data_IF_655759304083
#
_entry.id   IF_655759304083
#
_cell.length_a   1.000
_cell.length_b   1.000
_cell.length_c   1.000
_cell.angle_alpha   90.00
_cell.angle_beta   90.00
_cell.angle_gamma   90.00
#
_symmetry.space_group_name_H-M   'P 1'
#
loop_
_entity.id
_entity.type
_entity.pdbx_description
1 polymer ?
#
# COMPACT_ATOMS: atom_id res chain seq x y z
N UNK A 1 -43.71 22.16 26.59
CA UNK A 1 -42.06 21.60 26.82
C UNK A 1 -42.21 19.65 26.38
N UNK A 2 -41.84 19.40 25.79
CA UNK A 2 -41.73 17.77 24.90
C UNK A 2 -40.90 17.40 25.87
N UNK A 3 -41.08 15.76 25.65
CA UNK A 3 -40.83 14.75 26.42
C UNK A 3 -38.94 14.34 26.30
N UNK A 4 -38.59 15.22 25.03
CA UNK A 4 -37.78 15.52 24.47
C UNK A 4 -36.54 16.19 24.75
N UNK A 5 -36.80 17.34 25.41
CA UNK A 5 -36.55 18.29 26.30
C UNK A 5 -36.18 18.01 27.89
N UNK A 6 -36.83 17.30 28.67
CA UNK A 6 -37.09 16.35 29.57
C UNK A 6 -35.32 15.29 29.70
N UNK A 7 -35.14 14.69 28.38
CA UNK A 7 -33.98 13.68 27.91
C UNK A 7 -32.47 14.74 28.01
N UNK A 8 -32.77 15.82 27.48
CA UNK A 8 -31.03 16.37 27.28
C UNK A 8 -30.85 17.36 28.60
N UNK A 9 -31.38 17.11 29.85
CA UNK A 9 -30.54 17.17 31.17
C UNK A 9 -30.07 16.06 31.75
N UNK A 10 -30.40 14.40 31.29
CA UNK A 10 -30.25 13.23 31.89
C UNK A 10 -29.07 12.95 31.08
N UNK A 11 -28.19 13.13 30.22
CA UNK A 11 -27.01 12.49 29.51
C UNK A 11 -25.73 12.15 30.71
N UNK A 12 -25.81 11.25 30.97
CA UNK A 12 -24.58 10.73 32.18
C UNK A 12 -23.36 11.05 31.84
N UNK A 13 -23.61 11.11 30.96
CA UNK A 13 -22.01 11.46 29.81
C UNK A 13 -21.94 12.54 28.77
N UNK A 14 -21.84 13.94 29.34
CA UNK A 14 -21.36 14.58 28.54
C UNK A 14 -20.48 14.23 27.29
N UNK A 15 -20.58 14.58 26.00
CA UNK A 15 -19.58 13.97 24.85
C UNK A 15 -18.04 13.91 25.02
N UNK A 16 -17.58 13.88 26.20
CA UNK A 16 -16.07 12.91 26.85
C UNK A 16 -16.26 11.60 26.40
N UNK A 17 -15.36 10.82 25.07
CA UNK A 17 -15.22 10.10 24.97
C UNK A 17 -14.79 9.46 26.45
N UNK A 18 -14.82 7.96 26.78
CA UNK A 18 -14.73 7.45 27.90
C UNK A 18 -13.30 6.53 27.24
N UNK A 19 -12.06 7.60 27.37
CA UNK A 19 -11.14 6.46 27.68
C UNK A 19 -11.15 5.66 28.75
N UNK A 20 -10.85 4.49 28.35
CA UNK A 20 -11.03 3.34 29.57
C UNK A 20 -9.60 3.85 30.07
N UNK A 21 -8.94 3.26 31.35
CA UNK A 21 -7.54 3.34 32.36
C UNK A 21 -6.44 2.40 31.25
N UNK A 22 -6.73 1.79 30.68
CA UNK A 22 -6.54 0.89 29.74
C UNK A 22 -6.04 1.43 28.13
N UNK A 23 -6.35 2.87 28.07
CA UNK A 23 -5.95 3.54 27.03
C UNK A 23 -7.03 2.80 25.39
N UNK A 24 -7.67 1.84 25.82
CA UNK A 24 -8.75 1.33 24.92
C UNK A 24 -10.61 1.85 24.01
N UNK A 25 -10.52 2.35 22.91
CA UNK A 25 -11.72 3.09 22.58
C UNK A 25 -12.78 1.79 22.47
N UNK A 26 -13.89 2.11 23.37
CA UNK A 26 -15.25 1.90 23.45
C UNK A 26 -16.04 2.97 22.79
N UNK A 27 -16.77 2.14 21.90
CA UNK A 27 -18.42 2.27 21.01
C UNK A 27 -18.71 2.93 22.18
N UNK A 28 -19.75 4.52 22.26
CA UNK A 28 -20.81 4.33 23.49
C UNK A 28 -21.91 3.69 22.42
N UNK A 29 -22.91 3.87 23.53
CA UNK A 29 -24.71 3.03 22.74
C UNK A 29 -24.76 4.16 21.61
N UNK A 30 -24.81 5.15 21.87
CA UNK A 30 -24.66 6.24 20.64
C UNK A 30 -24.51 6.28 19.59
N UNK A 31 -22.95 5.62 19.66
CA UNK A 31 -21.88 5.34 18.35
C UNK A 31 -22.56 4.51 17.86
N UNK A 32 -23.23 3.17 18.31
CA UNK A 32 -23.20 1.94 17.93
C UNK A 32 -25.12 2.63 17.24
N UNK A 33 -25.62 3.29 18.19
CA UNK A 33 -27.18 3.51 17.61
C UNK A 33 -27.21 4.71 16.25
N UNK A 34 -26.42 5.55 16.27
CA UNK A 34 -26.24 6.61 15.21
C UNK A 34 -25.35 6.24 14.18
N UNK A 35 -25.01 4.78 14.28
CA UNK A 35 -24.24 4.24 12.81
C UNK A 35 -22.97 5.15 12.16
N UNK A 36 -22.07 5.48 13.56
CA UNK A 36 -20.81 6.64 13.00
C UNK A 36 -19.97 5.65 12.64
N UNK A 37 -18.99 5.78 11.38
CA UNK A 37 -18.23 5.25 11.00
C UNK A 37 -16.69 4.99 11.88
N UNK A 38 -16.63 4.18 12.31
CA UNK A 38 -15.26 4.43 12.89
C UNK A 38 -14.18 3.78 11.97
N UNK A 39 -13.01 5.01 11.71
CA UNK A 39 -12.43 4.93 10.77
C UNK A 39 -10.65 4.35 11.49
N UNK A 40 -9.82 3.95 10.86
CA UNK A 40 -8.82 3.79 11.28
C UNK A 40 -7.72 5.08 11.86
N UNK A 41 -7.15 5.18 12.59
CA UNK A 41 -6.24 5.84 12.78
C UNK A 41 -5.20 6.32 12.24
N UNK A 42 -4.71 7.36 11.33
CA UNK A 42 -4.05 7.48 10.55
C UNK A 42 -3.10 8.51 11.23
N UNK A 43 -2.54 8.47 12.53
CA UNK A 43 -1.59 9.20 12.63
C UNK A 43 -0.46 8.64 12.38
N UNK A 44 -0.30 7.67 12.78
CA UNK A 44 0.96 6.98 12.33
C UNK A 44 0.80 6.05 11.26
N UNK A 45 1.21 6.20 9.95
CA UNK A 45 1.08 5.42 8.82
C UNK A 45 1.78 4.30 8.85
N UNK A 46 3.10 4.32 9.34
CA UNK A 46 4.08 3.14 9.56
C UNK A 46 3.63 2.38 9.88
N UNK A 47 2.75 2.22 11.46
CA UNK A 47 1.89 1.29 12.03
C UNK A 47 1.05 0.81 11.05
N UNK A 48 0.29 1.58 10.83
CA UNK A 48 -1.12 1.02 9.62
C UNK A 48 -0.13 0.57 8.33
N UNK A 49 0.94 0.38 7.73
CA UNK A 49 1.73 -0.68 7.16
C UNK A 49 2.15 -1.87 7.63
N UNK A 50 2.33 -1.82 9.10
CA UNK A 50 2.93 -2.78 9.32
C UNK A 50 1.58 -3.83 10.27
N UNK A 51 0.45 -3.17 10.49
CA UNK A 51 -0.28 -4.21 11.00
C UNK A 51 -1.19 -5.02 9.78
N UNK A 52 -1.56 -3.73 9.34
CA UNK A 52 -2.73 -4.69 7.86
C UNK A 52 -2.00 -5.54 7.09
N UNK A 53 -1.83 -6.59 6.52
CA UNK A 53 -1.79 -7.33 6.23
C UNK A 53 -1.20 -7.17 4.51
N UNK A 54 -2.76 -6.90 3.63
CA UNK A 54 -2.89 -6.52 2.65
C UNK A 54 -2.18 -5.24 1.73
N UNK A 55 -2.34 -4.56 2.70
CA UNK A 55 -0.92 -3.13 2.22
C UNK A 55 0.24 -2.76 2.55
N UNK A 56 0.61 -4.37 3.13
CA UNK A 56 2.24 -4.49 3.81
C UNK A 56 2.40 -5.55 1.95
N UNK A 57 1.73 -6.63 1.80
CA UNK A 57 1.76 -6.84 0.43
C UNK A 57 1.70 -6.74 -0.96
N UNK A 58 0.98 -5.10 -0.92
CA UNK A 58 0.82 -4.42 -2.24
C UNK A 58 2.02 -3.87 -1.79
N UNK A 59 2.56 -3.00 -1.00
CA UNK A 59 3.67 -2.03 -1.28
C UNK A 59 4.71 -2.53 -1.34
N UNK A 60 4.98 -3.74 -0.48
CA UNK A 60 6.33 -5.06 -0.74
C UNK A 60 6.33 -5.22 -1.87
N UNK A 61 5.14 -5.79 -2.69
CA UNK A 61 5.41 -6.44 -4.11
C UNK A 61 5.75 -4.86 -5.45
N UNK A 62 5.31 -4.01 -5.02
CA UNK A 62 5.73 -2.68 -6.00
C UNK A 62 6.82 -2.36 -5.50
N UNK A 63 7.39 -2.22 -4.35
CA UNK A 63 8.67 -2.22 -3.61
C UNK A 63 9.69 -2.98 -4.63
N UNK A 64 9.42 -4.59 -4.58
CA UNK A 64 10.30 -5.49 -4.90
C UNK A 64 10.13 -5.60 -6.13
N UNK A 65 9.48 -5.26 -6.91
CA UNK A 65 8.97 -4.96 -8.95
C UNK A 65 9.88 -4.17 -8.84
N UNK A 66 9.99 -2.74 -8.57
CA UNK A 66 10.49 -1.71 -8.85
C UNK A 66 12.28 -1.91 -8.22
N UNK A 67 12.30 -3.02 -7.25
CA UNK A 67 14.46 -3.03 -7.41
C UNK A 67 14.95 -4.01 -8.41
N UNK A 68 13.90 -4.47 -8.81
CA UNK A 68 14.54 -5.75 -9.82
C UNK A 68 15.44 -4.60 -10.95
N UNK A 69 14.60 -3.43 -11.32
CA UNK A 69 15.33 -2.31 -12.00
C UNK A 69 16.78 -2.44 -12.00
N UNK A 70 17.67 -2.04 -13.08
CA UNK A 70 18.77 -1.91 -13.50
C UNK A 70 19.25 -0.43 -13.83
N UNK A 71 19.86 0.20 -12.90
CA UNK A 71 20.50 2.11 -13.20
C UNK A 71 21.01 1.82 -14.28
N UNK A 72 20.98 2.70 -15.50
CA UNK A 72 21.63 3.62 -16.69
C UNK A 72 21.69 4.79 -16.38
N UNK A 73 23.05 5.53 -17.03
CA UNK A 73 23.16 6.74 -17.67
C UNK A 73 23.17 6.98 -18.64
N UNK A 74 22.13 7.94 -19.17
CA UNK A 74 22.08 7.73 -20.96
C UNK A 74 22.61 9.24 -21.17
N UNK A 75 22.85 9.63 -22.76
CA UNK A 75 23.60 10.95 -23.08
C UNK A 75 22.43 11.26 -24.05
N UNK A 76 22.44 12.02 -24.49
CA UNK A 76 21.54 12.94 -25.32
C UNK A 76 20.86 12.36 -26.34
N UNK A 77 21.85 11.35 -27.27
CA UNK A 77 21.39 10.25 -28.39
C UNK A 77 20.82 8.94 -27.75
N UNK A 78 20.67 8.87 -26.54
CA UNK A 78 19.95 7.59 -25.49
C UNK A 78 21.37 6.46 -25.51
N UNK A 79 22.45 6.82 -25.54
CA UNK A 79 23.15 5.99 -25.71
C UNK A 79 24.02 5.64 -24.13
N UNK A 80 24.20 4.39 -23.36
CA UNK A 80 24.33 4.05 -22.17
C UNK A 80 25.74 4.56 -22.22
N UNK A 81 26.19 5.26 -21.16
CA UNK A 81 27.54 5.97 -20.49
C UNK A 81 27.91 5.00 -19.94
N UNK A 82 29.10 3.93 -20.16
CA UNK A 82 29.65 3.19 -19.10
C UNK A 82 30.31 3.86 -18.35
N UNK A 83 30.75 3.34 -17.13
CA UNK A 83 31.18 3.03 -15.61
C UNK A 83 31.28 4.82 -15.24
N UNK A 84 30.06 5.23 -15.56
CA UNK A 84 29.40 6.30 -14.93
C UNK A 84 29.52 6.24 -13.32
N UNK A 85 30.20 7.22 -12.80
CA UNK A 85 30.41 6.89 -11.47
C UNK A 85 28.58 7.01 -10.47
N UNK A 86 28.09 7.64 -11.11
CA UNK A 86 26.03 7.61 -10.11
C UNK A 86 26.07 5.95 -9.82
N UNK A 87 26.62 4.83 -11.12
CA UNK A 87 25.98 3.93 -10.92
C UNK A 87 26.35 2.92 -10.29
N UNK A 88 28.00 3.23 -10.15
CA UNK A 88 28.88 2.69 -9.10
C UNK A 88 28.16 2.54 -7.25
N UNK A 89 27.76 4.08 -7.53
CA UNK A 89 27.35 4.89 -6.11
C UNK A 89 26.04 4.05 -5.93
N UNK A 90 25.30 3.91 -6.78
CA UNK A 90 23.78 3.30 -6.92
C UNK A 90 23.74 2.00 -6.28
N UNK A 91 25.00 1.33 -7.45
CA UNK A 91 24.71 -0.08 -7.14
C UNK A 91 25.46 -0.75 -5.42
N UNK A 92 26.07 0.33 -4.51
CA UNK A 92 26.55 0.04 -3.35
C UNK A 92 26.41 1.26 -2.91
N UNK A 93 25.28 1.91 -2.20
CA UNK A 93 25.11 3.06 -1.88
C UNK A 93 25.56 3.43 -0.13
N UNK A 94 25.62 2.71 0.35
CA UNK A 94 26.25 2.48 1.44
C UNK A 94 26.70 0.91 2.56
N UNK A 95 27.12 1.30 3.23
CA UNK A 95 27.56 0.26 4.12
C UNK A 95 26.64 -0.94 4.36
N UNK A 96 25.25 -0.28 4.92
CA UNK A 96 24.40 -1.20 5.52
C UNK A 96 23.54 -1.68 4.54
N UNK A 97 23.56 -1.17 3.19
CA UNK A 97 22.07 -1.54 1.90
C UNK A 97 22.92 -1.96 1.06
N UNK A 98 22.16 -3.07 0.22
CA UNK A 98 22.43 -3.50 -1.41
C UNK A 98 21.75 -2.47 -2.01
N UNK A 99 22.10 -2.28 -3.34
CA UNK A 99 21.22 -1.28 -4.45
C UNK A 99 19.29 -1.65 -4.14
N UNK A 100 19.06 -3.07 -3.77
CA UNK A 100 17.75 -3.53 -3.80
C UNK A 100 17.13 -3.59 -2.27
N UNK A 101 17.92 -3.60 -1.41
CA UNK A 101 17.14 -2.60 0.01
C UNK A 101 17.31 -1.56 -0.11
N UNK A 102 17.94 -0.08 -0.90
CA UNK A 102 18.03 0.97 -0.81
C UNK A 102 16.58 1.64 -1.60
N UNK A 103 16.56 0.79 -3.04
CA UNK A 103 15.28 0.97 -3.64
C UNK A 103 14.19 0.56 -3.13
N UNK A 104 13.79 -0.90 -2.03
CA UNK A 104 12.76 -1.02 -1.49
C UNK A 104 12.10 -0.04 -0.43
N UNK A 105 13.65 0.42 -0.30
CA UNK A 105 13.15 1.57 1.34
C UNK A 105 13.02 2.53 0.87
N UNK A 106 13.19 3.20 -0.79
CA UNK A 106 12.80 4.31 -1.37
C UNK A 106 11.09 4.18 -1.48
N UNK A 107 10.63 3.36 -2.40
CA UNK A 107 9.72 3.34 -2.54
C UNK A 107 8.65 2.85 -1.29
N UNK A 108 9.38 1.70 -0.40
CA UNK A 108 7.75 1.73 0.90
C UNK A 108 8.01 3.25 1.42
N UNK A 109 8.78 4.14 2.08
CA UNK A 109 8.32 5.25 2.39
C UNK A 109 7.67 6.34 1.02
N UNK A 110 7.90 6.55 0.01
CA UNK A 110 6.89 7.39 -1.02
C UNK A 110 5.60 6.69 -0.71
N UNK A 111 5.57 5.50 -0.88
CA UNK A 111 4.49 4.56 -1.26
C UNK A 111 3.36 4.87 0.04
N UNK A 112 4.28 5.09 1.34
CA UNK A 112 3.01 4.95 2.49
C UNK A 112 3.17 6.73 2.97
N UNK A 113 4.57 7.35 2.59
CA UNK A 113 4.54 8.67 3.48
C UNK A 113 3.86 10.10 2.09
N UNK A 114 3.89 9.73 0.71
CA UNK A 114 3.92 9.80 -0.27
C UNK A 114 5.28 10.95 -0.93
N UNK A 115 6.37 10.53 0.01
CA UNK A 115 7.21 11.37 0.32
C UNK A 115 8.50 10.07 0.38
N UNK A 116 9.79 10.44 -0.05
CA UNK A 116 10.65 9.61 0.43
C UNK A 116 12.22 10.81 0.15
N UNK A 117 12.89 10.51 1.19
CA UNK A 117 14.39 11.75 1.08
C UNK A 117 15.46 10.77 1.61
N UNK A 118 16.64 10.75 0.20
CA UNK A 118 18.06 10.57 0.28
C UNK A 118 18.81 11.19 0.86
N UNK A 119 19.59 10.98 1.97
CA UNK A 119 20.60 11.84 2.53
C UNK A 119 21.74 11.26 1.77
N UNK A 120 22.72 12.18 1.26
CA UNK A 120 23.92 12.05 0.74
C UNK A 120 25.19 12.56 1.43
N UNK A 121 25.83 11.63 1.75
CA UNK A 121 27.25 11.97 2.48
C UNK A 121 28.18 12.81 1.75
N UNK A 122 27.95 14.36 1.49
CA UNK A 122 29.42 14.92 0.85
C UNK A 122 30.37 15.13 1.21
N UNK A 123 32.11 14.44 0.77
CA UNK A 123 33.39 14.53 1.07
C UNK A 123 33.74 15.43 -0.27
N UNK A 124 35.13 15.70 0.26
CA UNK A 124 35.98 16.58 -0.87
C UNK A 124 35.88 16.26 -2.22
N UNK A 125 35.88 15.06 -2.38
CA UNK A 125 35.55 14.46 -3.78
C UNK A 125 34.33 13.31 -4.69
N UNK A 126 33.47 14.22 -3.91
CA UNK A 126 32.19 14.09 -4.49
C UNK A 126 30.94 13.40 -3.30
N UNK A 127 30.36 12.44 -3.94
CA UNK A 127 29.15 11.84 -2.88
C UNK A 127 29.92 10.46 -2.47
N UNK A 128 30.13 10.19 -1.32
CA UNK A 128 30.89 9.41 -0.54
C UNK A 128 29.83 8.00 -0.42
N UNK A 129 28.69 7.89 -0.28
CA UNK A 129 27.05 7.29 -0.11
C UNK A 129 26.22 8.00 -0.09
N UNK A 130 25.00 7.20 -0.04
CA UNK A 130 23.21 7.78 0.25
C UNK A 130 22.59 6.86 0.84
N UNK A 131 21.65 7.23 1.96
CA UNK A 131 20.91 7.12 2.65
C UNK A 131 19.66 7.20 2.55
N UNK A 132 18.67 6.14 2.52
CA UNK A 132 16.88 6.14 2.58
C UNK A 132 17.02 6.87 4.24
N UNK A 133 16.52 8.10 4.17
CA UNK A 133 16.02 8.33 5.49
C UNK A 133 14.77 7.88 5.78
N UNK A 134 13.98 7.20 6.84
CA UNK A 134 13.05 7.43 7.47
C UNK A 134 12.56 8.47 7.52
N UNK A 135 11.05 8.84 6.70
CA UNK A 135 10.18 10.03 6.01
C UNK A 135 9.75 10.29 7.72
N UNK A 136 9.20 9.56 8.57
CA UNK A 136 9.10 10.44 10.04
C UNK A 136 10.19 10.89 10.62
N UNK A 137 11.38 10.92 10.39
CA UNK A 137 12.54 11.27 10.65
C UNK A 137 12.83 12.75 10.72
N UNK A 138 12.16 12.99 9.39
CA UNK A 138 12.08 14.45 8.31
C UNK A 138 11.86 15.50 8.57
N UNK A 139 12.02 16.38 8.94
CA UNK A 139 11.15 17.58 9.32
C UNK A 139 11.90 18.57 8.38
N UNK A 140 10.60 18.89 7.00
CA UNK A 140 11.11 20.21 6.54
C UNK A 140 10.44 21.55 6.62
N UNK A 141 10.74 22.81 7.02
CA UNK A 141 9.79 23.91 7.17
C UNK A 141 10.20 24.52 5.55
N UNK A 142 9.05 24.76 5.08
CA UNK A 142 8.85 25.74 3.62
C UNK A 142 8.62 27.26 4.05
N UNK A 143 9.10 28.14 3.29
CA UNK A 143 9.38 29.87 3.19
C UNK A 143 7.53 30.11 2.69
N UNK A 144 7.09 29.18 2.39
CA UNK A 144 5.72 29.60 1.48
C UNK A 144 6.24 30.49 0.25
N UNK A 145 6.69 30.73 -0.22
CA UNK A 145 7.42 31.59 -1.47
C UNK A 145 7.56 30.50 -2.82
N UNK A 146 6.58 30.22 -3.16
CA UNK A 146 7.06 28.71 -4.11
C UNK A 146 7.27 29.92 -5.29
N UNK A 147 6.61 30.21 -5.80
CA UNK A 147 6.47 30.73 -7.66
C UNK A 147 7.74 31.58 -7.73
N UNK A 148 7.82 32.77 -6.16
CA UNK A 148 9.21 33.44 -6.72
C UNK A 148 10.07 33.05 -6.44
N UNK A 149 10.48 31.54 -6.51
CA UNK A 149 12.18 30.86 -6.70
C UNK A 149 12.86 30.28 -7.50
N UNK A 150 13.55 30.50 -8.19
CA UNK A 150 14.68 30.04 -9.06
C UNK A 150 15.17 28.26 -8.95
N UNK A 151 15.13 28.56 -7.61
CA UNK A 151 15.47 27.42 -7.20
C UNK A 151 15.38 26.60 -6.13
N UNK A 152 14.87 25.23 -6.26
CA UNK A 152 14.60 24.48 -4.80
C UNK A 152 14.23 24.80 -3.55
N UNK A 153 15.88 24.87 -3.20
CA UNK A 153 16.50 25.50 -2.33
C UNK A 153 15.74 26.63 -1.53
N UNK A 154 15.78 27.24 -2.33
CA UNK A 154 14.86 28.60 -2.14
C UNK A 154 13.07 28.66 -1.07
N UNK A 155 12.76 27.42 -1.36
CA UNK A 155 11.31 26.72 -1.27
C UNK A 155 11.58 26.43 0.47
N UNK A 156 12.88 26.13 0.41
CA UNK A 156 13.03 25.45 2.08
C UNK A 156 13.69 26.27 2.81
N UNK A 157 12.78 26.26 4.23
CA UNK A 157 13.64 26.99 5.02
C UNK A 157 14.72 26.87 5.76
N UNK A 158 14.36 25.53 6.78
CA UNK A 158 15.32 24.42 7.58
C UNK A 158 14.92 22.66 7.14
N UNK A 159 15.65 22.08 7.49
CA UNK A 159 15.75 20.94 7.01
C UNK A 159 16.42 20.25 8.54
N UNK A 160 15.13 19.00 9.35
CA UNK A 160 15.91 18.65 10.59
C UNK A 160 15.83 17.39 10.44
N UNK A 161 17.03 16.49 10.46
CA UNK A 161 16.85 15.18 10.88
C UNK A 161 16.93 14.30 12.02
N UNK A 162 16.01 13.81 12.65
CA UNK A 162 16.40 13.47 14.23
C UNK A 162 17.06 14.43 14.99
N UNK A 163 16.30 15.43 15.19
CA UNK A 163 16.75 16.90 15.80
C UNK A 163 17.93 17.22 15.10
N UNK A 164 19.00 17.00 14.17
CA UNK A 164 20.20 17.81 13.80
C UNK A 164 19.89 18.43 12.48
N UNK A 165 20.60 19.57 12.49
CA UNK A 165 20.01 20.41 10.78
C UNK A 165 21.14 19.95 9.87
N UNK A 166 20.80 19.85 8.49
CA UNK A 166 21.01 19.61 7.64
C UNK A 166 20.67 20.54 6.30
N UNK A 167 22.01 20.69 5.16
CA UNK A 167 21.88 21.65 4.09
C UNK A 167 20.50 20.81 2.83
N UNK A 168 19.55 22.16 2.47
CA UNK A 168 19.45 21.44 1.48
C UNK A 168 19.99 20.59 0.21
N UNK A 169 20.77 20.72 0.03
CA UNK A 169 21.49 20.40 -1.09
C UNK A 169 22.10 18.79 -0.85
N UNK A 170 22.11 18.41 0.38
CA UNK A 170 22.49 17.19 0.73
C UNK A 170 21.55 15.92 0.93
N UNK A 171 20.30 16.75 0.50
CA UNK A 171 18.73 15.52 0.53
C UNK A 171 18.36 15.69 -0.74
N UNK A 172 18.16 14.66 -1.54
CA UNK A 172 17.52 13.94 -2.43
C UNK A 172 15.81 13.88 -1.91
N UNK A 173 15.19 14.82 -2.44
CA UNK A 173 13.47 14.97 -2.79
C UNK A 173 13.03 13.78 -3.35
N UNK A 174 12.03 13.00 -3.18
CA UNK A 174 11.21 12.29 -4.14
C UNK A 174 9.86 12.31 -3.22
N UNK A 175 8.92 12.34 -4.41
CA UNK A 175 7.42 12.96 -4.46
C UNK A 175 6.48 11.46 -4.96
N UNK A 176 5.68 11.40 -4.67
CA UNK A 176 4.58 10.55 -5.12
C UNK A 176 3.73 11.72 -6.49
N UNK A 177 3.68 10.76 -7.62
CA UNK A 177 3.24 11.62 -8.62
C UNK A 177 1.72 11.87 -8.69
N UNK A 178 1.20 13.24 -8.06
CA UNK A 178 0.21 13.83 -7.26
C UNK A 178 -0.05 15.63 -7.90
N UNK A 179 -0.78 15.85 -7.72
CA UNK A 179 -1.49 17.35 -8.48
C UNK A 179 -0.45 17.98 -7.29
N UNK A 180 -0.13 17.74 -5.92
CA UNK A 180 0.66 18.63 -5.47
C UNK A 180 2.21 19.00 -5.65
N UNK A 181 2.74 20.20 -5.72
CA UNK A 181 4.28 20.47 -5.89
C UNK A 181 5.34 20.68 -5.58
N UNK A 182 5.17 20.07 -3.82
CA UNK A 182 6.42 20.09 -3.13
C UNK A 182 6.30 18.87 -2.41
N UNK A 183 5.44 18.47 -1.72
CA UNK A 183 4.86 17.33 -0.90
C UNK A 183 3.95 16.75 -1.53
N UNK A 184 4.33 15.21 -1.87
CA UNK A 184 3.36 14.35 -2.54
C UNK A 184 1.93 13.95 -1.17
N UNK A 185 1.21 12.88 -1.79
CA UNK A 185 -0.01 12.90 -0.93
C UNK A 185 0.49 11.16 -0.48
N UNK A 186 -0.24 10.21 0.55
CA UNK A 186 0.21 9.32 1.28
C UNK A 186 -1.09 8.59 0.25
N UNK A 187 -0.60 7.72 -0.77
CA UNK A 187 -1.80 6.31 -1.28
C UNK A 187 -2.83 5.84 -0.04
N UNK A 188 -1.47 5.65 1.33
CA UNK A 188 -2.07 5.19 2.57
C UNK A 188 -3.55 5.94 2.63
N UNK A 189 -3.12 7.53 3.16
CA UNK A 189 -4.46 8.08 3.82
C UNK A 189 -5.63 7.97 2.76
N UNK A 190 -5.30 8.28 1.39
CA UNK A 190 -6.65 7.21 0.93
C UNK A 190 -7.57 6.78 0.98
N UNK A 191 -6.82 5.53 1.18
CA UNK A 191 -7.29 4.10 1.26
C UNK A 191 -7.56 4.04 2.93
N UNK A 192 -8.07 4.73 3.67
CA UNK A 192 -8.67 5.07 4.95
C UNK A 192 -9.93 4.18 5.30
N UNK A 193 -10.53 4.39 4.47
CA UNK A 193 -11.86 3.75 4.36
C UNK A 193 -11.86 2.53 4.17
N UNK A 194 -11.01 2.12 2.75
CA UNK A 194 -10.91 -0.05 2.93
C UNK A 194 -10.09 -0.53 4.08
N UNK A 195 -8.91 0.10 4.40
CA UNK A 195 -8.31 0.22 5.33
C UNK A 195 -8.78 -0.26 6.91
N UNK A 196 -9.93 0.40 6.92
CA UNK A 196 -10.74 0.31 8.21
C UNK A 196 -11.21 -0.99 8.14
N UNK A 197 -12.33 -0.83 6.80
CA UNK A 197 -13.47 -2.45 7.08
C UNK A 197 -12.39 -3.53 6.83
N UNK A 198 -10.98 -3.58 6.49
CA UNK A 198 -10.49 -4.92 5.72
C UNK A 198 -10.13 -4.71 7.77
N UNK A 199 -9.87 -4.12 8.53
CA UNK A 199 -9.54 -4.04 9.77
C UNK A 199 -10.38 -4.43 10.95
N UNK A 200 -11.59 -4.22 10.43
CA UNK A 200 -13.02 -4.22 11.25
C UNK A 200 -13.37 -6.00 11.03
N UNK A 201 -13.27 -6.01 9.75
CA UNK A 201 -13.45 -7.24 9.31
C UNK A 201 -12.54 -8.19 9.78
N UNK A 202 -11.61 -8.29 9.78
CA UNK A 202 -10.79 -9.48 10.64
C UNK A 202 -11.28 -9.14 11.80
N UNK A 203 -11.56 -8.08 13.00
CA UNK A 203 -11.82 -8.08 14.36
C UNK A 203 -12.66 -8.64 14.48
N UNK A 204 -13.77 -8.40 13.56
CA UNK A 204 -15.52 -9.26 13.62
C UNK A 204 -14.66 -10.46 13.46
N UNK A 205 -14.05 -11.33 12.70
CA UNK A 205 -13.73 -12.54 12.57
C UNK A 205 -13.19 -13.18 14.06
N UNK A 206 -12.37 -12.33 14.30
CA UNK A 206 -11.30 -12.83 15.87
C UNK A 206 -11.97 -12.91 16.77
N UNK A 207 -13.10 -12.11 16.77
CA UNK A 207 -14.24 -12.11 17.99
C UNK A 207 -15.12 -13.55 17.47
N UNK A 208 -15.63 -13.53 16.74
CA UNK A 208 -16.41 -14.75 16.25
C UNK A 208 -15.46 -15.91 16.68
N UNK A 209 -14.76 -16.33 16.34
CA UNK A 209 -13.23 -17.02 16.50
C UNK A 209 -13.12 -17.21 17.88
N UNK A 210 -12.72 -16.74 18.91
CA UNK A 210 -12.47 -16.45 20.40
C UNK A 210 -13.95 -16.36 20.98
N UNK A 211 -14.55 -15.79 20.67
CA UNK A 211 -15.81 -15.50 21.93
C UNK A 211 -17.51 -16.49 21.33
N UNK A 212 -16.73 -17.60 20.21
CA UNK A 212 -17.71 -18.76 20.38
C UNK A 212 -18.41 -18.18 19.03
N UNK A 213 -19.13 -17.44 18.67
CA UNK A 213 -19.83 -16.55 17.39
C UNK A 213 -20.93 -16.55 18.24
N UNK A 214 -21.69 -17.35 18.94
CA UNK A 214 -23.27 -16.55 19.43
C UNK A 214 -23.25 -15.20 20.34
N UNK A 215 -23.92 -14.29 19.87
CA UNK A 215 -24.69 -13.48 20.62
C UNK A 215 -26.23 -13.30 20.38
N UNK A 216 -26.67 -13.47 21.08
CA UNK A 216 -27.84 -13.52 21.66
C UNK A 216 -28.23 -13.33 22.92
N UNK A 217 -30.03 -13.29 23.14
CA UNK A 217 -30.19 -13.08 24.34
C UNK A 217 -30.40 -14.32 24.68
N UNK A 218 -30.45 -14.81 26.04
CA UNK A 218 -30.74 -16.16 26.75
C UNK A 218 -31.91 -15.59 27.50
N UNK A 219 -33.18 -16.11 27.44
CA UNK A 219 -34.46 -15.43 28.00
C UNK A 219 -34.66 -16.62 29.08
N UNK A 220 -34.89 -16.82 30.12
CA UNK A 220 -35.79 -17.98 30.79
C UNK A 220 -37.00 -17.88 30.62
N UNK A 221 -37.23 -18.98 29.80
CA UNK A 221 -38.50 -18.94 29.58
C UNK A 221 -39.52 -18.82 30.77
N UNK A 222 -40.91 -18.72 30.61
CA UNK A 222 -41.74 -18.02 31.40
C UNK A 222 -42.47 -19.58 32.41
N UNK A 223 -41.56 -19.48 33.32
CA UNK A 223 -42.48 -20.19 34.89
C UNK A 223 -43.61 -19.94 35.04
N UNK A 224 -44.55 -20.31 34.80
CA UNK A 224 -45.93 -19.97 35.51
C UNK A 224 -46.30 -21.19 36.15
N UNK A 225 -46.29 -20.86 37.69
CA UNK A 225 -46.56 -21.64 38.77
C UNK A 225 -48.18 -21.96 38.83
N UNK A 226 -48.42 -23.33 39.28
CA UNK A 226 -49.63 -24.18 39.33
C UNK A 226 -50.90 -23.21 39.56
N UNK A 227 -50.42 -21.95 40.03
CA UNK A 227 -51.54 -21.12 40.18
C UNK A 227 -51.42 -19.82 39.45
N UNK A 228 -50.82 -19.88 38.44
CA UNK A 228 -50.69 -18.58 37.07
C UNK A 228 -50.04 -17.53 37.36
N UNK A 229 -49.23 -17.33 38.14
CA UNK A 229 -48.07 -16.57 38.44
C UNK A 229 -46.83 -16.42 37.95
N UNK A 230 -46.60 -15.17 37.27
CA UNK A 230 -44.65 -15.59 36.57
C UNK A 230 -44.25 -15.60 38.13
N UNK A 231 -42.87 -16.13 37.87
CA UNK A 231 -42.07 -16.28 38.68
C UNK A 231 -41.11 -15.19 38.64
N UNK A 232 -40.75 -14.99 39.77
CA UNK A 232 -40.04 -13.84 40.01
C UNK A 232 -38.24 -13.90 39.22
N UNK A 233 -38.22 -12.43 38.20
CA UNK A 233 -36.77 -12.20 37.62
C UNK A 233 -35.73 -12.34 38.28
N UNK A 234 -34.71 -12.99 37.77
CA UNK A 234 -33.80 -12.79 37.93
C UNK A 234 -33.09 -11.71 38.60
N UNK A 235 -32.70 -11.92 40.21
CA UNK A 235 -31.69 -10.47 40.39
C UNK A 235 -30.65 -10.01 39.75
N UNK A 236 -30.04 -8.93 39.98
CA UNK A 236 -28.81 -8.61 39.00
C UNK A 236 -27.60 -9.31 39.09
N UNK A 237 -27.08 -10.08 40.92
CA UNK A 237 -26.35 -10.42 41.07
C UNK A 237 -26.29 -12.24 40.33
N UNK A 238 -27.50 -13.02 40.53
CA UNK A 238 -27.47 -14.75 39.73
C UNK A 238 -27.67 -14.15 37.76
N UNK A 239 -27.80 -12.68 37.66
CA UNK A 239 -27.77 -12.67 36.14
C UNK A 239 -26.40 -12.51 35.90
N UNK A 240 -25.53 -11.40 36.28
CA UNK A 240 -24.00 -10.84 36.48
C UNK A 240 -23.07 -12.91 36.37
N UNK A 241 -23.28 -13.47 37.78
CA UNK A 241 -22.89 -14.80 37.86
C UNK A 241 -22.89 -15.59 36.38
N UNK A 242 -24.37 -15.80 36.51
CA UNK A 242 -24.78 -16.96 35.26
C UNK A 242 -23.84 -16.36 33.85
N UNK A 243 -23.96 -15.24 33.68
CA UNK A 243 -22.85 -14.88 32.65
C UNK A 243 -21.30 -14.61 32.81
N UNK A 244 -20.98 -14.71 33.68
CA UNK A 244 -19.52 -15.16 34.00
C UNK A 244 -19.52 -16.82 33.89
N UNK A 245 -20.23 -17.81 34.79
CA UNK A 245 -20.03 -18.93 34.22
C UNK A 245 -20.48 -19.58 32.67
N UNK A 246 -20.88 -18.68 32.10
CA UNK A 246 -21.43 -18.56 30.53
C UNK A 246 -20.07 -18.17 29.62
N UNK A 247 -19.60 -17.10 30.08
CA UNK A 247 -18.04 -16.82 29.86
C UNK A 247 -16.62 -17.88 30.27
N UNK A 248 -16.73 -18.24 31.30
CA UNK A 248 -16.06 -19.14 31.79
C UNK A 248 -15.97 -20.60 31.07
N UNK A 249 -16.85 -20.94 31.24
CA UNK A 249 -17.29 -22.38 31.03
C UNK A 249 -17.63 -22.63 29.73
N UNK A 250 -17.97 -21.94 28.44
CA UNK A 250 -18.66 -22.35 27.35
C UNK A 250 -17.67 -21.87 26.17
N UNK A 251 -17.45 -22.06 24.85
CA UNK A 251 -16.93 -21.74 23.59
C UNK A 251 -15.90 -22.38 23.58
N UNK A 252 -15.14 -21.91 22.43
CA UNK A 252 -14.50 -22.64 20.89
C UNK A 252 -13.14 -22.83 21.79
N UNK A 253 -12.71 -22.06 22.72
CA UNK A 253 -11.41 -22.23 23.90
C UNK A 253 -10.69 -23.56 24.07
N UNK A 254 -9.71 -23.73 24.22
CA UNK A 254 -9.20 -24.93 24.72
C UNK A 254 -9.86 -25.22 26.07
N UNK A 255 -10.39 -26.68 26.86
CA UNK A 255 -11.09 -26.70 27.84
C UNK A 255 -12.14 -26.32 27.93
N UNK A 256 -12.97 -25.17 27.01
CA UNK A 256 -14.87 -24.82 27.23
C UNK A 256 -15.36 -26.16 27.16
N UNK A 257 -16.52 -26.33 27.40
CA UNK A 257 -17.55 -27.11 27.47
C UNK A 257 -18.24 -26.69 25.80
N UNK A 258 -18.57 -28.05 25.53
CA UNK A 258 -19.13 -27.71 23.82
C UNK A 258 -20.75 -27.45 23.71
N UNK A 259 -20.90 -28.51 24.97
CA UNK A 259 -22.43 -29.01 25.31
C UNK A 259 -23.17 -28.23 26.72
N UNK A 260 -24.80 -27.14 26.23
CA UNK A 260 -24.85 -26.62 27.73
C UNK A 260 -26.12 -27.85 27.86
N UNK A 261 -25.83 -28.05 29.18
CA UNK A 261 -27.24 -28.83 30.16
C UNK A 261 -27.55 -27.92 30.89
N UNK A 262 -29.15 -27.94 30.45
CA UNK A 262 -29.59 -27.05 31.69
C UNK A 262 -31.21 -27.47 32.25
N UNK A 263 -31.09 -27.78 33.11
CA UNK A 263 -32.51 -28.07 34.10
C UNK A 263 -33.74 -26.96 33.67
N UNK A 264 -33.09 -25.71 33.40
CA UNK A 264 -34.40 -25.09 32.87
C UNK A 264 -34.90 -24.64 31.72
N UNK A 265 -36.44 -24.01 31.02
CA UNK A 265 -36.36 -23.63 29.74
C UNK A 265 -35.64 -22.77 29.62
N UNK A 266 -34.89 -22.80 28.36
CA UNK A 266 -34.13 -21.78 28.41
C UNK A 266 -34.31 -21.17 26.78
N UNK A 267 -34.84 -20.05 26.55
CA UNK A 267 -34.77 -19.88 25.21
C UNK A 267 -33.86 -18.83 24.67
N UNK A 268 -32.92 -19.28 23.45
CA UNK A 268 -32.32 -18.01 23.04
C UNK A 268 -32.22 -17.87 21.91
N UNK A 269 -32.39 -16.41 21.71
CA UNK A 269 -32.74 -15.39 20.52
C UNK A 269 -31.32 -15.33 19.75
N UNK A 270 -30.88 -15.95 18.74
CA UNK A 270 -29.28 -14.70 18.15
C UNK A 270 -29.91 -13.61 18.00
N UNK A 271 -28.98 -12.87 18.21
CA UNK A 271 -28.87 -11.46 17.66
C UNK A 271 -27.84 -11.33 16.80
N UNK A 272 -26.85 -12.27 16.46
CA UNK A 272 -25.84 -12.45 15.53
C UNK A 272 -26.43 -12.32 14.09
N UNK A 273 -26.58 -11.61 13.22
CA UNK A 273 -26.54 -12.22 11.76
C UNK A 273 -25.12 -13.60 11.88
N UNK A 274 -25.11 -14.34 11.16
CA UNK A 274 -24.87 -15.67 10.44
C UNK A 274 -23.16 -14.99 9.63
N UNK A 275 -22.09 -15.27 9.80
CA UNK A 275 -21.31 -14.86 9.51
C UNK A 275 -20.99 -14.65 7.95
N UNK A 276 -21.63 -15.97 7.53
CA UNK A 276 -22.22 -16.05 6.01
C UNK A 276 -22.71 -14.99 5.04
N UNK A 277 -23.84 -14.39 5.99
CA UNK A 277 -24.92 -13.61 5.68
C UNK A 277 -24.47 -12.24 5.50
N UNK A 278 -23.09 -12.08 6.37
CA UNK A 278 -22.44 -10.62 6.29
C UNK A 278 -21.49 -10.33 5.25
N UNK A 279 -21.36 -11.17 4.16
CA UNK A 279 -20.14 -11.79 3.37
C UNK A 279 -19.33 -11.03 3.59
N UNK A 280 -18.40 -10.87 4.76
CA UNK A 280 -17.35 -9.90 5.12
C UNK A 280 -16.04 -10.58 4.24
N UNK A 281 -15.99 -11.68 4.14
CA UNK A 281 -14.65 -12.04 3.00
C UNK A 281 -15.05 -11.38 1.52
N UNK A 282 -15.82 -11.40 0.74
CA UNK A 282 -16.14 -10.82 -0.28
C UNK A 282 -15.96 -9.14 -0.65
N UNK A 283 -16.37 -8.62 0.85
CA UNK A 283 -15.96 -7.08 1.00
C UNK A 283 -15.15 -6.66 1.24
N UNK A 284 -13.75 -7.91 2.10
CA UNK A 284 -12.50 -7.87 2.04
C UNK A 284 -11.69 -8.14 1.01
N UNK A 285 -12.13 -9.41 -0.31
CA UNK A 285 -11.38 -9.07 -1.26
C UNK A 285 -11.70 -8.00 -2.13
N UNK A 286 -12.67 -7.25 -1.84
CA UNK A 286 -13.57 -5.99 -2.97
C UNK A 286 -12.31 -4.83 -2.18
N UNK A 287 -12.18 -4.46 -1.30
CA UNK A 287 -11.87 -3.46 -0.58
C UNK A 287 -9.72 -3.67 -0.93
N UNK A 288 -9.48 -4.91 -1.16
CA UNK A 288 -8.55 -5.43 -1.59
C UNK A 288 -7.81 -5.10 -3.42
N UNK A 289 -8.72 -5.55 -3.76
CA UNK A 289 -8.52 -5.12 -5.61
C UNK A 289 -8.47 -3.69 -5.08
N UNK A 290 -9.00 -2.68 -4.44
CA UNK A 290 -9.14 -1.09 -4.74
C UNK A 290 -7.59 -0.93 -3.92
N UNK A 291 -7.42 -1.33 -2.94
CA UNK A 291 -6.04 -1.57 -2.56
C UNK A 291 -4.68 -1.67 -3.65
N UNK A 292 -4.98 -2.80 -4.30
CA UNK A 292 -3.85 -2.71 -5.07
C UNK A 292 -3.67 -1.99 -6.51
N UNK A 293 -5.59 -1.51 -6.86
CA UNK A 293 -5.48 -1.29 -8.19
C UNK A 293 -4.75 0.78 -8.22
N UNK A 294 -5.15 1.33 -6.45
CA UNK A 294 -4.44 2.42 -5.95
C UNK A 294 -2.99 2.35 -6.34
N UNK A 295 -2.26 1.56 -5.87
CA UNK A 295 -1.01 1.07 -6.06
C UNK A 295 -0.62 0.92 -7.62
N UNK A 296 -1.58 0.58 -8.18
CA UNK A 296 -1.48 0.68 -9.79
C UNK A 296 -0.83 -0.86 -10.01
N UNK A 297 -1.22 -2.23 -8.95
CA UNK A 297 -0.61 -3.48 -9.56
C UNK A 297 -2.13 -4.17 -9.81
N UNK A 298 -1.56 -4.94 -10.71
CA UNK A 298 -2.85 -5.87 -11.56
C UNK A 298 -3.40 -6.88 -10.85
N UNK A 299 -4.79 -6.79 -10.29
CA UNK A 299 -5.50 -7.98 -9.14
C UNK A 299 -5.20 -9.47 -9.67
N UNK A 300 -5.13 -9.80 -10.90
CA UNK A 300 -4.15 -11.42 -11.37
C UNK A 300 -3.21 -11.88 -10.50
N UNK A 301 -2.50 -10.97 -10.03
CA UNK A 301 -0.97 -11.27 -9.30
C UNK A 301 -1.12 -11.56 -7.93
N UNK A 302 -2.20 -10.89 -7.67
CA UNK A 302 -2.94 -11.52 -6.30
C UNK A 302 -3.81 -12.67 -6.21
N UNK A 303 -4.36 -12.65 -7.40
CA UNK A 303 -5.76 -13.41 -7.08
C UNK A 303 -5.69 -15.05 -7.01
N UNK A 304 -6.33 -15.50 -5.60
CA UNK A 304 -6.64 -17.27 -5.80
C UNK A 304 -7.40 -17.53 -6.26
N UNK A 305 -7.99 -16.88 -7.39
CA UNK A 305 -9.02 -17.26 -8.19
C UNK A 305 -8.76 -18.66 -8.94
N UNK A 306 -8.97 -19.77 -8.86
CA UNK A 306 -9.38 -20.90 -9.69
C UNK A 306 -9.76 -20.78 -11.08
N UNK A 307 -8.91 -20.58 -11.89
CA UNK A 307 -8.93 -20.70 -13.48
C UNK A 307 -8.23 -19.40 -14.11
N UNK A 308 -7.03 -18.65 -13.06
CA UNK A 308 -6.30 -17.85 -13.86
C UNK A 308 -4.92 -18.55 -14.19
N UNK A 309 -4.79 -18.65 -15.55
CA UNK A 309 -3.69 -19.38 -16.62
C UNK A 309 -2.56 -18.99 -16.44
N UNK A 310 -1.94 -19.51 -16.26
CA UNK A 310 -0.18 -19.44 -16.62
C UNK A 310 -0.46 -17.83 -17.48
N UNK A 311 -0.57 -17.79 -18.54
CA UNK A 311 -0.32 -16.90 -19.29
C UNK A 311 -1.03 -15.65 -19.22
N UNK A 312 -2.45 -15.43 -18.17
CA UNK A 312 -2.63 -14.58 -17.62
C UNK A 312 -1.80 -13.85 -16.41
N UNK A 313 -1.74 -14.56 -15.63
CA UNK A 313 -0.47 -14.10 -14.66
C UNK A 313 0.64 -13.16 -15.14
N UNK A 314 1.38 -13.91 -16.27
CA UNK A 314 2.43 -13.19 -17.27
C UNK A 314 1.79 -11.31 -17.94
N UNK A 315 0.65 -11.73 -18.45
CA UNK A 315 0.18 -10.39 -18.86
C UNK A 315 0.13 -9.55 -18.01
N UNK A 316 -0.42 -9.72 -16.88
CA UNK A 316 -0.80 -9.28 -15.27
C UNK A 316 0.43 -8.59 -15.11
N UNK A 317 1.54 -9.25 -15.14
CA UNK A 317 3.19 -8.77 -14.56
C UNK A 317 3.75 -7.81 -15.54
N UNK A 318 3.35 -8.19 -17.08
CA UNK A 318 3.75 -7.56 -17.93
C UNK A 318 3.27 -6.00 -17.99
N UNK A 319 1.80 -5.95 -17.92
CA UNK A 319 1.08 -4.59 -17.67
C UNK A 319 1.43 -3.73 -16.50
N UNK A 320 1.78 -4.30 -15.41
CA UNK A 320 2.28 -4.00 -14.37
C UNK A 320 3.32 -3.32 -14.37
N UNK A 321 4.24 -3.60 -14.82
CA UNK A 321 5.57 -3.03 -15.39
C UNK A 321 5.41 -2.21 -16.34
N UNK A 322 4.69 -2.16 -17.14
CA UNK A 322 4.70 -0.90 -18.28
C UNK A 322 4.11 0.25 -17.73
N UNK A 323 2.95 0.05 -16.92
CA UNK A 323 2.21 0.74 -16.79
C UNK A 323 2.50 1.76 -15.56
N UNK A 324 3.26 0.60 -14.66
CA UNK A 324 3.45 1.48 -13.13
C UNK A 324 5.13 1.72 -12.85
N UNK A 325 5.33 0.47 -13.31
CA UNK A 325 6.65 0.07 -12.41
C UNK A 325 8.05 1.31 -12.96
N UNK A 326 7.84 0.68 -14.27
CA UNK A 326 8.81 1.31 -15.36
C UNK A 326 8.57 3.13 -15.08
N UNK A 327 7.53 3.79 -15.62
CA UNK A 327 7.05 4.97 -15.81
C UNK A 327 7.72 5.55 -13.89
N UNK A 328 7.33 4.90 -13.11
CA UNK A 328 7.54 5.57 -11.89
C UNK A 328 9.38 5.18 -11.25
N UNK A 329 9.49 4.23 -11.53
CA UNK A 329 11.01 4.06 -11.56
C UNK A 329 11.91 5.06 -12.29
N UNK A 330 11.55 5.24 -13.47
CA UNK A 330 12.32 6.12 -14.32
C UNK A 330 12.09 7.88 -13.60
N UNK A 331 10.80 8.16 -13.08
CA UNK A 331 10.87 9.49 -12.35
C UNK A 331 11.59 9.72 -11.65
N UNK A 332 11.88 8.60 -10.30
CA UNK A 332 12.74 8.59 -9.15
C UNK A 332 13.83 9.16 -9.80
N UNK A 333 14.51 7.68 -10.71
CA UNK A 333 15.83 8.03 -10.93
C UNK A 333 16.07 9.32 -11.54
N UNK A 334 15.57 9.72 -12.84
CA UNK A 334 15.62 11.31 -12.99
C UNK A 334 15.74 12.30 -11.86
N UNK A 335 14.61 12.09 -10.59
CA UNK A 335 14.93 12.76 -9.83
C UNK A 335 16.49 12.37 -8.80
N UNK A 336 16.72 11.76 -8.97
CA UNK A 336 17.97 11.30 -8.09
C UNK A 336 19.59 11.71 -9.23
N UNK A 337 19.38 11.21 -10.56
CA UNK A 337 19.94 11.89 -11.40
C UNK A 337 20.26 13.61 -11.11
N UNK A 338 19.25 14.24 -11.13
CA UNK A 338 18.96 15.93 -11.39
C UNK A 338 19.46 16.30 -9.70
N UNK A 339 19.27 15.89 -9.28
CA UNK A 339 19.63 15.93 -7.57
C UNK A 339 21.15 15.71 -6.96
N UNK A 340 21.11 14.76 -7.51
CA UNK A 340 23.12 14.22 -6.90
C UNK A 340 23.74 15.35 -7.59
N UNK A 341 23.65 15.83 -8.81
CA UNK A 341 24.47 17.10 -9.27
C UNK A 341 25.47 16.03 -9.89
N UNK A 342 25.91 14.75 -10.24
CA UNK A 342 26.71 14.32 -10.41
C UNK A 342 26.52 13.77 -12.20
N UNK A 343 25.50 14.37 -12.80
CA UNK A 343 24.85 14.21 -14.41
C UNK A 343 25.66 15.31 -15.00
N UNK A 344 26.63 15.18 -16.28
CA UNK A 344 26.68 16.21 -17.01
C UNK A 344 25.58 16.44 -17.98
N UNK A 345 25.81 18.30 -18.76
CA UNK A 345 24.59 18.67 -19.52
C UNK A 345 24.54 17.53 -20.25
N UNK A 346 23.00 17.00 -20.35
CA UNK A 346 22.39 16.36 -21.63
C UNK A 346 22.17 15.07 -21.05
N UNK A 347 22.94 14.67 -19.72
CA UNK A 347 22.88 12.93 -19.35
C UNK A 347 21.79 12.51 -18.41
N UNK A 348 20.79 11.75 -18.20
CA UNK A 348 19.76 11.43 -17.64
C UNK A 348 20.10 10.01 -16.95
N UNK A 349 19.70 9.57 -15.73
CA UNK A 349 19.74 9.01 -15.00
C UNK A 349 18.31 8.01 -15.44
N UNK A 350 18.43 6.52 -15.56
CA UNK A 350 16.92 6.06 -15.77
C UNK A 350 17.35 4.66 -15.18
N UNK A 351 16.25 3.56 -15.50
CA UNK A 351 15.84 2.33 -14.38
C UNK A 351 15.69 1.31 -15.94
N UNK A 352 16.44 0.58 -16.01
CA UNK A 352 16.32 -0.71 -17.37
C UNK A 352 15.54 -1.73 -16.46
N UNK A 353 14.79 -2.66 -17.28
CA UNK A 353 14.19 -3.56 -16.99
C UNK A 353 13.83 -4.40 -17.81
N UNK A 354 14.59 -4.77 -19.33
CA UNK A 354 14.47 -5.47 -20.59
C UNK A 354 15.27 -6.85 -19.76
N UNK A 355 15.89 -6.99 -18.40
CA UNK A 355 16.30 -8.50 -18.36
C UNK A 355 14.99 -9.02 -17.86
N UNK A 356 13.74 -8.65 -17.05
CA UNK A 356 12.71 -9.23 -16.26
C UNK A 356 12.10 -10.22 -17.67
N UNK A 357 11.64 -11.55 -16.93
CA UNK A 357 10.93 -12.38 -17.58
C UNK A 357 9.73 -12.15 -18.45
N UNK A 358 9.05 -11.59 -17.86
CA UNK A 358 7.90 -10.36 -18.63
C UNK A 358 8.03 -9.82 -19.61
N UNK A 359 9.33 -9.17 -20.04
CA UNK A 359 9.50 -8.01 -20.82
C UNK A 359 10.51 -8.69 -21.54
N UNK A 360 11.55 -9.83 -21.44
CA UNK A 360 12.12 -10.34 -22.30
C UNK A 360 11.29 -11.15 -23.73
N UNK A 361 10.12 -11.44 -23.25
CA UNK A 361 9.17 -12.65 -24.13
C UNK A 361 8.54 -11.01 -25.50
N UNK A 362 8.64 -10.49 -25.19
CA UNK A 362 8.38 -8.93 -25.76
C UNK A 362 9.64 -8.43 -26.80
N UNK A 363 10.74 -8.60 -26.06
CA UNK A 363 12.02 -8.11 -27.25
C UNK A 363 11.97 -9.56 -28.27
N UNK A 364 11.57 -10.40 -27.44
CA UNK A 364 12.02 -11.75 -28.99
C UNK A 364 10.69 -11.68 -29.72
N UNK A 365 9.70 -11.23 -29.20
CA UNK A 365 8.57 -11.14 -30.12
C UNK A 365 8.59 -10.25 -31.56
N UNK A 366 9.17 -8.96 -30.87
CA UNK A 366 9.70 -7.77 -31.68
C UNK A 366 10.71 -7.93 -32.67
N UNK A 367 11.67 -8.70 -31.83
CA UNK A 367 12.87 -9.52 -32.87
C UNK A 367 12.08 -10.10 -34.09
N UNK A 368 11.28 -11.26 -33.44
CA UNK A 368 10.77 -12.12 -34.53
C UNK A 368 9.42 -11.49 -35.42
N UNK A 369 8.89 -10.08 -35.36
CA UNK A 369 8.42 -9.44 -35.80
C UNK A 369 9.20 -8.37 -36.94
N UNK A 370 10.64 -7.69 -36.36
CA UNK A 370 11.43 -7.20 -37.72
C UNK A 370 12.22 -8.37 -38.10
N UNK A 371 12.60 -9.44 -37.99
CA UNK A 371 13.12 -10.67 -38.88
C UNK A 371 12.09 -10.72 -39.91
N UNK A 372 10.61 -11.48 -39.68
CA UNK A 372 9.66 -11.30 -40.63
C UNK A 372 9.67 -10.06 -41.87
N UNK A 373 9.67 -8.74 -40.96
CA UNK A 373 9.47 -7.44 -42.01
C UNK A 373 10.58 -7.67 -42.89
N UNK A 374 11.88 -7.96 -42.18
CA UNK A 374 13.30 -7.67 -42.96
C UNK A 374 13.16 -8.85 -44.49
N UNK A 375 13.12 -10.10 -43.82
CA UNK A 375 12.54 -11.05 -45.17
C UNK A 375 11.40 -10.44 -46.01
N UNK A 376 10.47 -9.90 -45.06
CA UNK A 376 9.31 -9.29 -46.73
C UNK A 376 9.65 -8.58 -47.13
N UNK A 377 10.81 -7.51 -46.70
CA UNK A 377 11.25 -6.86 -47.49
C UNK A 377 12.36 -7.04 -48.58
N UNK A 378 12.88 -8.31 -48.15
CA UNK A 378 14.28 -8.98 -48.86
C UNK A 378 13.36 -9.03 -50.05
N UNK A 379 12.12 -10.19 -49.84
CA UNK A 379 11.11 -10.87 -51.41
C UNK A 379 10.61 -10.00 -52.11
N UNK A 380 10.27 -8.53 -51.40
CA UNK A 380 9.81 -7.37 -52.21
C UNK A 380 10.84 -7.01 -53.33
N UNK A 381 12.53 -6.61 -52.41
CA UNK A 381 13.31 -6.47 -53.76
C UNK A 381 13.63 -7.10 -54.25
N UNK A 382 13.45 -8.64 -54.40
CA UNK A 382 13.90 -9.63 -55.06
C UNK A 382 12.95 -9.88 -56.28
N UNK A 383 11.96 -9.65 -55.65
CA UNK A 383 10.76 -9.79 -56.70
C UNK A 383 10.24 -8.07 -57.46
N UNK A 384 11.62 -7.23 -57.49
CA UNK A 384 11.25 -6.51 -58.10
C UNK A 384 10.14 -5.55 -58.03
N UNK A 385 9.55 -5.26 -56.72
CA UNK A 385 8.52 -4.26 -56.58
C UNK A 385 8.90 -3.12 -55.84
N UNK A 386 9.98 -2.91 -55.28
CA UNK A 386 10.87 -2.13 -54.00
C UNK A 386 12.37 -1.23 -55.21
N UNK A 387 12.70 -0.47 -54.75
CA UNK A 387 13.66 -0.32 -55.28
C UNK A 387 14.74 -0.24 -54.19
N UNK A 388 16.60 -0.50 -54.60
CA UNK A 388 17.50 0.00 -53.73
C UNK A 388 17.36 0.65 -53.21
N UNK A 389 16.76 2.28 -53.17
CA UNK A 389 16.89 3.37 -52.47
C UNK A 389 15.89 3.07 -51.70
N UNK A 390 14.57 2.64 -51.65
CA UNK A 390 13.24 2.00 -50.73
C UNK A 390 13.68 1.08 -49.72
N UNK A 391 14.43 0.34 -50.47
CA UNK A 391 14.96 -0.90 -49.54
C UNK A 391 15.46 -0.46 -48.40
N UNK A 392 16.66 -0.08 -48.56
CA UNK A 392 18.14 0.75 -47.85
C UNK A 392 17.03 1.60 -46.85
N UNK A 393 16.54 2.53 -47.31
CA UNK A 393 15.62 3.64 -46.30
C UNK A 393 14.63 2.55 -45.24
N UNK A 394 13.79 1.67 -45.36
CA UNK A 394 12.87 0.67 -44.83
C UNK A 394 13.67 -0.50 -43.55
N UNK A 395 15.17 -0.32 -44.44
CA UNK A 395 15.88 -1.46 -43.06
C UNK A 395 15.85 -0.73 -41.83
N UNK A 396 15.74 -1.51 -40.77
CA UNK A 396 15.86 -0.97 -39.15
C UNK A 396 17.46 -0.11 -39.14
N UNK A 397 17.48 1.10 -39.11
CA UNK A 397 19.33 1.51 -38.51
C UNK A 397 19.94 0.40 -38.07
N UNK A 398 20.24 -0.32 -37.06
CA UNK A 398 20.70 -1.42 -36.56
C UNK A 398 21.01 -2.23 -37.68
N UNK A 399 20.70 -2.11 -39.14
CA UNK A 399 20.98 -3.61 -39.80
C UNK A 399 22.26 -2.69 -41.05
N UNK A 400 21.82 -1.37 -40.91
CA UNK A 400 22.93 -0.40 -42.09
C UNK A 400 23.90 -0.12 -41.21
N UNK A 401 24.98 -1.18 -41.67
CA UNK A 401 26.63 -0.85 -41.75
C UNK A 401 26.66 0.49 -41.81
N UNK A 402 27.62 1.36 -40.94
CA UNK A 402 28.50 2.75 -41.19
C UNK A 402 29.02 2.94 -42.35
N UNK A 403 28.25 3.90 -43.69
CA UNK A 403 29.34 3.21 -44.55
C UNK A 403 30.43 3.82 -44.39
N UNK A 404 31.82 3.07 -44.47
CA UNK A 404 33.09 3.80 -44.56
C UNK A 404 32.94 3.92 -46.19
#
# INVERSE_FOLDING_TARGET
>A
MGFLDKLKGWTPFGGNHIINPDGEYRPTWETVINGEATYLDMTDLMEVYHTIPHLKIAVNAKASMTSNGIYKVLDMNDEEVENHPLISLLESPNFLQSKNQFVVNQVINRSVYGNAYILMNRQTFGISSMFVIPTEDVKIEYTGKLYNQTEFSGVIKSIEINQEPYEVNDLIFLKENDDRLIVGESKVKTLKQQLSNIKHAYDARNMNITQGGARGVVSLGERVDKDGMATNPMTPAQKEKSEESFHNDYGLGKGKKKLIMTTMGVEFTSLSAPIKDLQLFEEIDDDSRVLLDTFGLNNDLFSKVKGSTFNNVEIADKRTYQNTIIPEANLDALQIGKQSGMLEEGQRLTMGFSHVPCMQQDENEKVKIQNTEVKSLSMAFKDGVITVDEYKNSLPKSLLKDGK
#
